data_IF_484461900568
#
_entry.id   IF_484461900568
#
_cell.length_a   1.000
_cell.length_b   1.000
_cell.length_c   1.000
_cell.angle_alpha   90.00
_cell.angle_beta   90.00
_cell.angle_gamma   90.00
#
_symmetry.space_group_name_H-M   'P 1'
#
loop_
_entity.id
_entity.type
_entity.pdbx_description
1 polymer ?
#
# COMPACT_ATOMS: atom_id res chain seq x y z
N UNK A 1 -56.98 -60.67 25.65
CA UNK A 1 -58.14 -60.92 25.70
C UNK A 1 -58.22 -59.33 24.45
N UNK A 2 -58.66 -60.15 23.84
CA UNK A 2 -59.48 -59.67 22.09
C UNK A 2 -58.57 -58.37 21.26
N UNK A 3 -58.41 -59.19 19.99
CA UNK A 3 -58.05 -59.05 18.94
C UNK A 3 -59.37 -57.61 18.21
N UNK A 4 -58.99 -56.62 17.17
CA UNK A 4 -59.41 -56.58 16.40
C UNK A 4 -59.14 -56.25 15.53
N UNK A 5 -58.85 -57.13 14.25
CA UNK A 5 -58.28 -56.51 12.61
C UNK A 5 -59.36 -55.47 12.03
N UNK A 6 -58.55 -54.43 11.42
CA UNK A 6 -59.24 -53.65 10.34
C UNK A 6 -58.34 -53.58 8.84
N UNK A 7 -59.08 -54.24 8.13
CA UNK A 7 -58.78 -54.33 6.76
C UNK A 7 -58.82 -53.02 5.89
N UNK A 8 -58.27 -52.42 5.52
CA UNK A 8 -58.89 -51.53 4.17
C UNK A 8 -57.64 -51.40 3.26
N UNK A 9 -58.12 -51.60 2.38
CA UNK A 9 -58.66 -51.63 0.69
C UNK A 9 -57.38 -50.77 0.46
N UNK A 10 -56.60 -51.19 -0.68
CA UNK A 10 -55.44 -50.41 -2.06
C UNK A 10 -56.52 -49.88 -2.78
N UNK A 11 -55.92 -47.96 -3.05
CA UNK A 11 -56.31 -47.83 -4.44
C UNK A 11 -55.07 -47.37 -4.99
N UNK A 12 -54.93 -47.64 -6.01
CA UNK A 12 -54.01 -47.46 -6.96
C UNK A 12 -54.62 -46.28 -7.77
N UNK A 13 -54.08 -45.11 -7.64
CA UNK A 13 -53.72 -43.77 -8.43
C UNK A 13 -52.81 -43.78 -9.03
N UNK A 14 -52.90 -44.11 -10.37
CA UNK A 14 -51.64 -43.69 -11.79
C UNK A 14 -51.92 -42.31 -11.93
N UNK A 15 -50.90 -41.48 -11.65
CA UNK A 15 -50.84 -39.97 -11.75
C UNK A 15 -49.40 -40.22 -13.40
N UNK A 16 -49.48 -39.36 -14.17
CA UNK A 16 -49.00 -39.74 -15.42
C UNK A 16 -47.53 -38.46 -14.72
N UNK A 17 -46.10 -39.08 -14.99
CA UNK A 17 -45.22 -38.19 -14.96
C UNK A 17 -45.20 -37.40 -16.14
N UNK A 18 -45.29 -36.17 -15.49
CA UNK A 18 -44.95 -34.34 -16.43
C UNK A 18 -43.47 -34.57 -16.01
N UNK A 19 -42.41 -34.57 -17.35
CA UNK A 19 -41.49 -33.80 -17.16
C UNK A 19 -41.24 -32.42 -17.24
N UNK A 20 -41.35 -31.60 -15.90
CA UNK A 20 -40.94 -30.14 -16.02
C UNK A 20 -39.44 -30.01 -16.12
N UNK A 21 -38.95 -29.16 -17.29
CA UNK A 21 -37.82 -29.19 -17.76
C UNK A 21 -37.19 -27.84 -16.61
N UNK A 22 -36.71 -27.64 -15.62
CA UNK A 22 -36.98 -26.92 -14.64
C UNK A 22 -34.81 -26.24 -15.66
N UNK A 23 -34.97 -24.95 -16.78
CA UNK A 23 -34.45 -24.60 -17.07
C UNK A 23 -33.76 -23.88 -15.52
N UNK A 24 -32.52 -24.16 -14.90
CA UNK A 24 -31.84 -23.63 -13.92
C UNK A 24 -31.52 -22.21 -14.52
N UNK A 25 -32.48 -21.12 -14.33
CA UNK A 25 -31.83 -19.46 -14.57
C UNK A 25 -30.52 -19.26 -13.83
N UNK A 26 -29.04 -19.48 -13.98
CA UNK A 26 -28.28 -19.26 -13.53
C UNK A 26 -27.73 -17.40 -13.95
N UNK A 27 -28.87 -16.49 -13.14
CA UNK A 27 -28.58 -15.04 -13.41
C UNK A 27 -26.92 -15.09 -13.01
N UNK A 28 -26.55 -14.78 -14.14
CA UNK A 28 -25.33 -14.53 -13.48
C UNK A 28 -25.36 -12.93 -12.72
N UNK A 29 -24.56 -13.37 -11.27
CA UNK A 29 -24.49 -12.29 -10.31
C UNK A 29 -23.57 -10.99 -10.87
N UNK A 30 -23.50 -9.98 -11.98
CA UNK A 30 -23.43 -9.17 -11.87
C UNK A 30 -23.06 -8.47 -11.14
N UNK A 31 -21.56 -8.58 -10.92
CA UNK A 31 -20.72 -7.84 -9.76
C UNK A 31 -20.84 -6.71 -10.52
N UNK A 32 -21.39 -5.73 -9.50
CA UNK A 32 -21.35 -4.27 -9.21
C UNK A 32 -19.92 -3.93 -8.84
N UNK A 33 -19.58 -3.26 -10.41
CA UNK A 33 -18.11 -2.51 -9.96
C UNK A 33 -18.64 -1.35 -9.40
N UNK A 34 -18.86 -0.74 -7.94
CA UNK A 34 -18.74 -0.41 -7.39
C UNK A 34 -17.40 0.83 -7.23
N UNK A 35 -17.35 1.74 -8.50
CA UNK A 35 -16.34 2.15 -9.15
C UNK A 35 -15.94 3.30 -8.27
N UNK A 36 -15.04 3.39 -7.89
CA UNK A 36 -14.54 4.09 -6.65
C UNK A 36 -14.15 5.76 -7.30
N UNK A 37 -15.06 6.51 -7.06
CA UNK A 37 -15.81 7.95 -7.23
C UNK A 37 -13.81 8.59 -6.20
N UNK A 38 -13.07 8.84 -7.14
CA UNK A 38 -12.59 9.88 -6.68
C UNK A 38 -12.73 11.46 -6.86
N UNK A 39 -12.14 12.47 -5.95
CA UNK A 39 -12.22 13.70 -6.56
C UNK A 39 -11.62 14.03 -7.87
N UNK A 40 -12.23 15.27 -8.74
CA UNK A 40 -11.85 15.03 -10.18
C UNK A 40 -10.03 15.43 -9.85
N UNK A 41 -9.40 14.98 -11.14
CA UNK A 41 -8.26 14.79 -11.57
C UNK A 41 -7.45 13.71 -10.60
N UNK A 42 -8.34 12.71 -9.49
CA UNK A 42 -7.46 11.61 -9.25
C UNK A 42 -7.18 10.52 -9.34
N UNK A 43 -6.30 9.84 -9.50
CA UNK A 43 -6.41 8.13 -10.28
C UNK A 43 -5.84 7.31 -8.86
N UNK A 44 -6.78 6.59 -9.26
CA UNK A 44 -6.54 5.25 -7.91
C UNK A 44 -4.82 4.86 -8.55
N UNK A 45 -4.47 4.76 -7.58
CA UNK A 45 -3.18 3.51 -7.34
C UNK A 45 -3.98 2.22 -7.14
N UNK A 46 -4.54 2.10 -6.38
CA UNK A 46 -5.00 0.72 -5.70
C UNK A 46 -6.54 0.65 -5.95
N UNK A 47 -6.78 -0.52 -6.29
CA UNK A 47 -8.42 -0.43 -6.81
C UNK A 47 -9.28 -1.37 -5.33
N UNK A 48 -8.73 -1.17 -4.33
CA UNK A 48 -9.42 -1.91 -3.15
C UNK A 48 -9.33 -3.63 -3.14
N UNK A 49 -8.79 -4.24 -3.97
CA UNK A 49 -8.70 -5.19 -4.50
C UNK A 49 -7.39 -6.56 -4.79
N UNK A 50 -6.88 -5.84 -6.05
CA UNK A 50 -5.80 -6.68 -6.57
C UNK A 50 -4.35 -5.53 -6.31
N UNK A 51 -3.84 -6.41 -6.44
CA UNK A 51 -2.18 -5.70 -6.74
C UNK A 51 -1.74 -5.10 -8.16
N UNK A 52 -2.76 -5.14 -9.10
CA UNK A 52 -3.00 -4.50 -10.00
C UNK A 52 -1.92 -2.83 -10.46
N UNK A 53 -0.91 -2.56 -11.10
CA UNK A 53 -0.78 -1.39 -11.44
C UNK A 53 0.58 -1.58 -10.28
N UNK A 54 1.44 -2.59 -9.45
CA UNK A 54 2.64 -3.02 -8.67
C UNK A 54 2.78 -3.82 -9.49
N UNK A 55 4.35 -4.42 -9.13
CA UNK A 55 5.23 -4.98 -8.76
C UNK A 55 6.43 -4.80 -8.20
N UNK A 56 7.03 -6.25 -7.97
CA UNK A 56 8.31 -6.10 -7.18
C UNK A 56 9.34 -5.33 -7.36
N UNK A 57 9.94 -4.23 -6.80
CA UNK A 57 11.37 -3.78 -7.45
C UNK A 57 12.11 -5.14 -7.78
N UNK A 58 12.55 -4.61 -8.91
CA UNK A 58 13.53 -5.25 -9.91
C UNK A 58 12.76 -6.53 -10.66
N UNK A 59 11.53 -6.38 -10.93
CA UNK A 59 10.46 -6.69 -11.81
C UNK A 59 10.39 -8.09 -11.24
N UNK A 60 9.22 -8.42 -11.66
CA UNK A 60 8.29 -10.14 -11.83
C UNK A 60 7.19 -9.02 -10.76
N UNK A 61 5.80 -10.54 -10.47
CA UNK A 61 4.75 -9.65 -9.64
C UNK A 61 5.32 -9.44 -8.12
N UNK A 62 4.39 -8.81 -7.82
CA UNK A 62 3.98 -8.29 -6.43
C UNK A 62 3.85 -9.43 -5.19
N UNK A 63 4.96 -9.78 -4.58
CA UNK A 63 5.51 -11.43 -3.82
C UNK A 63 3.91 -10.85 -3.00
N UNK A 64 3.86 -13.01 -2.87
CA UNK A 64 2.50 -13.01 -1.45
C UNK A 64 2.65 -12.71 0.02
N UNK A 65 3.28 -12.37 0.08
CA UNK A 65 3.42 -11.50 1.25
C UNK A 65 2.75 -10.23 1.40
N UNK A 66 2.57 -9.56 0.53
CA UNK A 66 1.90 -8.97 -0.02
C UNK A 66 0.11 -9.20 -0.47
N UNK A 67 -0.70 -8.67 0.76
CA UNK A 67 -2.00 -9.17 0.92
C UNK A 67 -3.13 -8.10 0.67
N UNK A 68 -4.00 -8.42 -0.23
CA UNK A 68 -5.33 -7.88 -0.12
C UNK A 68 -6.75 -8.23 0.66
N UNK A 69 -7.38 -7.80 1.42
CA UNK A 69 -8.21 -7.69 2.16
C UNK A 69 -8.73 -6.82 2.47
N UNK A 70 -10.12 -6.10 3.05
CA UNK A 70 -11.39 -5.80 3.09
C UNK A 70 -10.30 -3.82 2.98
N UNK A 71 -10.35 -4.02 1.14
CA UNK A 71 -9.83 -2.75 0.68
C UNK A 71 -8.75 -2.50 1.12
N UNK A 72 -7.73 -3.29 2.18
CA UNK A 72 -6.60 -2.60 1.86
C UNK A 72 -5.77 -3.43 1.63
N UNK A 73 -4.12 -3.38 0.95
CA UNK A 73 -3.18 -3.85 0.60
C UNK A 73 -2.48 -3.96 1.91
N UNK A 74 -1.69 -4.71 2.38
CA UNK A 74 -0.86 -5.00 3.41
C UNK A 74 0.51 -6.15 3.57
N UNK A 75 1.65 -5.50 4.01
CA UNK A 75 2.60 -6.69 3.91
C UNK A 75 2.42 -7.65 5.61
N UNK A 76 2.45 -8.76 5.27
CA UNK A 76 1.69 -9.75 6.40
C UNK A 76 3.60 -10.37 6.39
N UNK A 77 4.07 -9.41 7.86
CA UNK A 77 4.91 -10.17 8.34
C UNK A 77 5.21 -11.44 8.78
N UNK A 78 3.96 -12.12 8.82
CA UNK A 78 4.02 -13.50 10.25
C UNK A 78 4.58 -14.56 9.42
N UNK A 79 4.86 -14.91 8.31
CA UNK A 79 5.82 -15.83 7.71
C UNK A 79 7.34 -15.00 7.00
N UNK A 80 8.27 -15.20 7.94
CA UNK A 80 9.77 -15.35 7.52
C UNK A 80 11.02 -16.41 7.58
N UNK A 81 11.63 -16.21 6.75
CA UNK A 81 12.84 -17.11 6.64
C UNK A 81 13.99 -16.38 6.65
N UNK A 82 14.51 -17.13 7.85
CA UNK A 82 15.95 -16.18 8.34
C UNK A 82 16.27 -14.55 8.55
N UNK A 83 14.67 -14.22 9.04
CA UNK A 83 14.56 -13.20 9.68
C UNK A 83 13.61 -12.24 8.50
N UNK A 84 13.76 -12.55 7.57
CA UNK A 84 13.16 -12.09 6.28
C UNK A 84 11.28 -12.39 5.68
N UNK A 85 10.77 -11.75 5.51
CA UNK A 85 9.39 -11.77 5.15
C UNK A 85 9.40 -12.86 3.65
N UNK A 86 9.01 -14.02 4.02
CA UNK A 86 9.45 -14.80 2.77
C UNK A 86 8.19 -14.38 1.53
N UNK A 87 8.85 -14.12 0.30
CA UNK A 87 8.40 -13.82 -0.81
C UNK A 87 7.22 -12.24 -0.47
N UNK A 88 8.33 -11.54 0.42
CA UNK A 88 8.07 -9.95 0.40
C UNK A 88 8.96 -9.06 -0.35
N UNK A 89 9.28 -7.94 -0.21
CA UNK A 89 10.00 -6.91 -0.83
C UNK A 89 9.58 -5.84 -1.14
N UNK A 90 9.85 -5.02 -1.72
CA UNK A 90 9.63 -3.51 -1.81
C UNK A 90 8.75 -3.92 -3.22
N UNK A 91 7.58 -3.11 -2.85
CA UNK A 91 6.41 -2.87 -4.17
C UNK A 91 6.43 -1.30 -4.56
N UNK A 92 6.45 -1.52 -6.26
CA UNK A 92 6.93 -0.07 -7.13
C UNK A 92 5.47 -0.25 -7.39
N UNK A 93 5.10 1.06 -8.19
CA UNK A 93 3.74 1.54 -9.31
C UNK A 93 4.69 0.85 -10.56
N UNK A 94 3.42 0.27 -11.80
CA UNK A 94 4.38 0.02 -12.74
C UNK A 94 4.18 1.85 -13.85
N UNK A 95 3.83 2.76 -13.24
CA UNK A 95 3.74 3.62 -13.46
C UNK A 95 4.71 4.42 -13.13
N UNK A 96 5.20 6.06 -13.97
CA UNK A 96 6.33 6.70 -13.32
C UNK A 96 5.45 8.19 -13.24
N UNK A 97 6.17 9.08 -12.05
CA UNK A 97 5.37 10.23 -11.92
C UNK A 97 6.74 11.40 -11.72
N UNK A 98 6.16 12.80 -12.34
CA UNK A 98 7.34 13.54 -11.54
C UNK A 98 6.48 14.42 -11.30
N UNK A 99 5.51 15.22 -11.44
CA UNK A 99 4.80 16.52 -11.05
C UNK A 99 3.55 15.72 -9.97
N UNK A 100 3.19 15.64 -8.63
CA UNK A 100 2.57 14.81 -8.34
C UNK A 100 1.90 15.59 -7.44
N UNK A 101 0.59 15.08 -6.78
CA UNK A 101 -0.10 14.80 -5.40
C UNK A 101 -0.47 13.22 -5.25
N UNK A 102 0.10 13.03 -4.05
CA UNK A 102 -0.33 11.19 -3.55
C UNK A 102 -0.63 11.50 -2.56
N UNK A 103 -1.89 10.78 -2.22
CA UNK A 103 -2.48 10.52 -1.53
C UNK A 103 -2.98 8.99 -0.78
N UNK A 104 -2.39 8.96 0.56
CA UNK A 104 -2.48 7.31 1.07
C UNK A 104 -3.13 7.31 2.30
N UNK A 105 -3.62 6.40 3.15
CA UNK A 105 -3.65 6.12 4.23
C UNK A 105 -3.06 4.96 4.70
N UNK A 106 -1.69 5.02 5.81
CA UNK A 106 -1.47 3.95 6.30
C UNK A 106 -1.67 3.27 7.75
N UNK A 107 -1.42 2.47 8.29
CA UNK A 107 -1.30 2.07 9.47
C UNK A 107 -0.04 0.87 9.54
N UNK A 108 0.47 1.02 10.98
CA UNK A 108 1.52 0.08 11.13
C UNK A 108 1.36 -0.38 12.17
N UNK A 109 1.96 -1.92 12.40
CA UNK A 109 2.48 -2.63 13.84
C UNK A 109 3.17 -2.31 14.52
N UNK A 110 3.07 -2.46 16.16
CA UNK A 110 3.81 -2.53 16.77
C UNK A 110 5.67 -2.47 16.79
N UNK A 111 6.17 -1.73 16.97
CA UNK A 111 7.42 -1.73 16.51
C UNK A 111 7.92 -2.14 15.14
N UNK A 112 6.66 -1.52 14.49
CA UNK A 112 6.83 -1.47 13.02
C UNK A 112 7.95 -0.37 12.51
N UNK A 113 8.17 -0.64 11.20
CA UNK A 113 9.10 0.39 10.25
C UNK A 113 8.90 -0.04 8.60
N UNK A 114 8.25 0.68 8.07
CA UNK A 114 7.79 1.19 6.63
C UNK A 114 7.96 2.50 5.97
N UNK A 115 8.23 2.45 4.89
CA UNK A 115 8.30 4.20 4.19
C UNK A 115 7.45 4.17 2.91
N UNK A 116 7.53 5.56 2.49
CA UNK A 116 6.54 5.67 0.99
C UNK A 116 7.47 6.39 0.75
N UNK A 117 8.13 5.94 -0.60
CA UNK A 117 9.04 6.38 -1.61
C UNK A 117 8.88 7.27 -2.93
N UNK A 118 9.57 8.17 -3.57
CA UNK A 118 9.08 8.58 -4.35
C UNK A 118 10.28 8.89 -5.05
N UNK A 119 9.70 9.35 -6.64
CA UNK A 119 10.72 8.83 -7.45
C UNK A 119 12.30 8.12 -7.71
N UNK A 120 11.60 7.54 -7.21
CA UNK A 120 12.59 5.82 -7.03
C UNK A 120 12.74 5.72 -8.83
N UNK A 121 14.10 5.36 -9.19
CA UNK A 121 14.53 4.80 -10.36
C UNK A 121 14.83 3.13 -10.30
N UNK A 122 14.23 2.29 -10.97
CA UNK A 122 14.10 0.92 -11.27
C UNK A 122 15.55 0.86 -12.52
N UNK A 123 16.55 0.59 -12.01
CA UNK A 123 17.97 0.21 -12.36
C UNK A 123 18.41 -0.66 -11.95
N UNK A 124 18.14 -2.45 -11.63
CA UNK A 124 18.85 -2.69 -10.26
C UNK A 124 20.28 -3.45 -10.97
N UNK A 125 20.93 -2.83 -11.97
CA UNK A 125 22.09 -3.35 -12.55
C UNK A 125 23.09 -2.49 -11.99
N UNK A 126 22.53 -1.01 -11.22
CA UNK A 126 22.77 -0.13 -10.37
C UNK A 126 22.58 0.11 -9.09
N UNK A 127 21.47 0.19 -8.94
CA UNK A 127 20.39 0.21 -7.52
C UNK A 127 19.87 -0.90 -7.36
N UNK A 128 20.59 -1.56 -5.96
CA UNK A 128 20.05 -2.81 -5.68
C UNK A 128 18.24 -2.55 -4.41
N UNK A 129 18.67 -1.69 -4.10
CA UNK A 129 17.47 -1.24 -3.70
C UNK A 129 16.65 0.03 -3.88
N UNK A 130 15.30 0.49 -3.47
CA UNK A 130 14.78 1.84 -4.14
C UNK A 130 15.35 2.84 -3.24
N UNK A 131 15.50 2.98 -2.01
CA UNK A 131 15.97 3.87 -0.87
C UNK A 131 17.92 4.44 -1.60
N UNK A 132 18.72 3.64 -2.75
CA UNK A 132 19.41 4.32 -2.97
C UNK A 132 19.21 5.28 -4.10
N UNK A 133 17.85 5.68 -4.83
CA UNK A 133 17.32 6.73 -5.39
C UNK A 133 16.30 7.44 -5.09
N UNK A 134 15.42 6.72 -4.11
CA UNK A 134 14.14 7.82 -3.87
C UNK A 134 14.12 8.02 -2.72
N UNK A 135 13.90 9.08 -2.20
CA UNK A 135 13.62 9.72 -1.12
C UNK A 135 12.68 9.41 -0.56
N UNK A 136 12.32 9.40 1.10
CA UNK A 136 11.39 8.39 1.36
C UNK A 136 10.70 9.48 3.08
N UNK A 137 9.04 9.46 2.57
CA UNK A 137 8.36 9.84 3.90
C UNK A 137 8.47 8.85 4.99
N UNK A 138 8.73 8.63 6.15
CA UNK A 138 9.16 7.46 6.75
C UNK A 138 7.83 7.14 7.20
N UNK A 139 7.40 5.91 7.63
CA UNK A 139 6.36 5.01 8.45
C UNK A 139 6.76 4.83 9.83
N UNK A 140 6.52 5.19 10.72
CA UNK A 140 6.98 4.06 11.75
C UNK A 140 6.25 4.35 13.10
N UNK A 141 6.43 2.76 13.43
CA UNK A 141 6.15 3.40 15.38
C UNK A 141 6.95 4.18 16.00
N UNK A 142 7.05 5.33 16.25
CA UNK A 142 7.72 6.22 16.93
C UNK A 142 7.90 5.99 18.66
N UNK A 143 7.49 5.53 19.02
CA UNK A 143 7.66 4.50 19.94
C UNK A 143 8.05 3.39 20.56
N UNK A 144 7.77 2.09 19.55
CA UNK A 144 8.58 0.96 19.83
C UNK A 144 9.40 0.46 19.01
N UNK A 145 9.79 1.80 17.79
CA UNK A 145 10.71 1.61 16.95
C UNK A 145 12.17 2.01 17.91
N UNK A 146 13.51 1.44 17.43
CA UNK A 146 14.38 1.97 17.88
C UNK A 146 14.77 3.48 16.94
N UNK A 147 14.59 3.78 16.12
CA UNK A 147 14.49 4.86 14.75
C UNK A 147 13.70 6.16 15.25
N UNK A 148 12.63 5.59 16.33
CA UNK A 148 11.84 6.70 16.69
C UNK A 148 12.76 7.74 17.54
N UNK A 149 13.52 6.83 18.36
CA UNK A 149 14.38 7.98 18.82
C UNK A 149 16.10 8.76 18.43
N UNK A 150 15.76 8.53 16.88
CA UNK A 150 16.91 9.35 15.91
C UNK A 150 16.18 10.43 15.46
N UNK A 151 16.83 12.06 15.51
CA UNK A 151 15.87 12.62 14.90
C UNK A 151 16.29 12.46 13.08
N UNK A 152 15.05 13.12 13.25
CA UNK A 152 14.98 12.71 11.22
C UNK A 152 14.61 11.13 10.66
N UNK A 153 14.23 10.47 11.60
CA UNK A 153 13.84 8.76 11.16
C UNK A 153 11.98 8.16 11.89
N UNK A 154 11.65 9.38 12.50
CA UNK A 154 10.61 9.22 12.80
C UNK A 154 9.13 9.49 11.76
N UNK A 155 8.15 8.93 11.94
CA UNK A 155 6.60 8.87 11.14
C UNK A 155 6.88 9.97 10.67
N UNK A 156 6.95 10.52 9.12
CA UNK A 156 6.53 11.73 8.73
C UNK A 156 7.66 12.34 8.31
N UNK A 157 8.75 12.06 8.59
CA UNK A 157 10.24 13.03 8.10
C UNK A 157 10.47 12.29 6.76
N UNK A 158 11.14 13.27 6.06
CA UNK A 158 11.96 13.09 4.88
C UNK A 158 13.49 12.69 5.55
N UNK A 159 13.38 11.40 5.65
CA UNK A 159 14.04 10.46 6.49
C UNK A 159 15.42 10.40 6.10
N UNK A 160 16.02 11.21 7.06
CA UNK A 160 17.64 11.16 6.82
C UNK A 160 17.94 12.68 6.98
N UNK A 161 16.83 13.74 6.11
CA UNK A 161 17.07 14.68 5.55
C UNK A 161 16.47 15.98 6.48
N UNK A 162 15.10 16.07 6.73
CA UNK A 162 14.14 16.88 7.32
C UNK A 162 13.65 15.99 8.51
N UNK A 163 13.52 16.27 9.68
CA UNK A 163 12.53 16.17 10.69
C UNK A 163 11.47 17.05 10.56
N UNK A 164 9.96 16.11 10.69
CA UNK A 164 8.58 16.83 10.92
C UNK A 164 8.73 18.36 11.46
N UNK A 165 8.25 19.37 11.04
CA UNK A 165 8.11 20.33 12.30
C UNK A 165 7.01 20.53 13.02
N UNK A 166 6.00 19.65 12.86
CA UNK A 166 5.15 18.92 14.55
C UNK A 166 5.07 17.34 14.29
N UNK A 167 5.30 17.07 15.50
CA UNK A 167 4.62 15.19 15.23
C UNK A 167 2.88 15.45 15.85
N UNK A 168 2.47 14.98 14.32
CA UNK A 168 0.82 14.25 13.93
C UNK A 168 0.69 12.86 14.02
N UNK A 169 1.58 12.20 13.90
CA UNK A 169 1.30 10.72 13.82
C UNK A 169 0.40 10.06 15.13
N UNK A 170 -0.72 9.33 14.63
CA UNK A 170 -1.69 8.79 15.20
C UNK A 170 -0.84 6.94 16.17
N UNK A 171 -1.62 6.86 16.97
CA UNK A 171 -1.20 5.64 17.83
C UNK A 171 -0.74 4.40 16.90
N UNK A 172 -0.08 3.66 17.48
CA UNK A 172 -0.07 2.14 17.15
C UNK A 172 -1.47 1.59 16.59
N UNK A 173 -1.50 1.09 15.33
CA UNK A 173 -2.95 0.51 14.69
C UNK A 173 -3.87 1.41 14.48
N UNK A 174 -4.18 2.59 14.59
CA UNK A 174 -4.44 3.68 13.60
C UNK A 174 -4.17 4.17 12.45
N UNK A 175 -5.47 4.53 11.47
CA UNK A 175 -5.15 5.01 10.27
C UNK A 175 -4.61 6.69 10.71
N UNK A 176 -3.18 6.69 9.67
CA UNK A 176 -2.79 7.62 9.45
C UNK A 176 -2.83 8.67 8.28
N UNK A 177 -3.13 9.32 7.93
CA UNK A 177 -3.51 10.06 6.35
C UNK A 177 -2.19 10.97 6.15
N UNK A 178 -1.83 10.62 4.77
CA UNK A 178 -0.37 11.12 4.13
C UNK A 178 -0.75 11.74 2.64
N UNK A 179 -0.59 12.94 2.21
CA UNK A 179 -0.31 13.20 1.32
C UNK A 179 1.15 13.85 0.82
N UNK A 180 1.73 13.72 0.37
CA UNK A 180 2.96 13.89 -1.15
C UNK A 180 2.63 14.83 -1.72
N UNK A 181 3.32 15.95 -1.64
CA UNK A 181 2.98 16.80 -3.22
C UNK A 181 4.46 17.19 -3.70
N UNK A 182 5.15 16.71 -5.05
CA UNK A 182 5.97 17.04 -6.13
C UNK A 182 5.47 17.90 -6.66
N UNK A 183 5.82 19.19 -6.69
CA UNK A 183 5.24 19.88 -8.03
C UNK A 183 6.65 20.94 -8.36
N UNK A 184 7.42 20.69 -9.43
CA UNK A 184 8.57 21.60 -10.26
C UNK A 184 9.61 21.90 -9.47
N UNK A 185 10.05 20.75 -8.14
CA UNK A 185 10.75 20.65 -7.35
C UNK A 185 10.39 21.10 -5.93
N UNK A 186 9.69 21.56 -5.93
CA UNK A 186 8.36 21.78 -3.98
C UNK A 186 8.16 20.69 -3.67
N UNK A 187 8.33 20.17 -2.83
CA UNK A 187 8.49 19.22 -1.79
C UNK A 187 7.51 19.34 -0.36
N UNK A 188 6.29 18.96 -0.71
CA UNK A 188 5.81 18.95 0.99
C UNK A 188 4.94 17.77 1.34
N UNK A 189 5.22 17.71 2.80
CA UNK A 189 4.30 15.88 3.67
C UNK A 189 3.64 16.96 4.27
N UNK A 190 2.08 15.92 4.06
CA UNK A 190 1.21 16.63 4.94
C UNK A 190 1.00 15.13 5.44
N UNK A 191 0.81 15.14 7.10
CA UNK A 191 0.63 14.10 7.53
C UNK A 191 -0.57 14.85 8.70
N UNK A 192 -1.74 13.94 8.65
CA UNK A 192 -3.23 13.84 9.02
C UNK A 192 -3.45 15.22 9.31
N UNK A 193 -3.27 15.97 7.87
CA UNK A 193 -3.97 17.37 8.11
C UNK A 193 -2.54 18.37 8.08
N UNK A 194 -1.87 18.51 8.55
CA UNK A 194 -0.66 19.82 9.22
C UNK A 194 0.50 18.92 8.02
N UNK A 195 0.93 20.51 7.48
CA UNK A 195 2.21 20.30 6.62
C UNK A 195 3.07 20.45 7.41
N UNK A 196 3.82 19.22 7.30
CA UNK A 196 4.96 18.99 8.32
C UNK A 196 6.14 19.05 7.74
N UNK A 197 6.56 18.47 6.59
CA UNK A 197 8.14 19.28 5.44
C UNK A 197 7.69 19.53 4.43
N UNK A 198 8.72 20.50 4.52
CA UNK A 198 8.43 21.56 3.04
C UNK A 198 9.63 21.80 2.81
N UNK A 199 10.20 21.86 1.40
CA UNK A 199 11.97 21.85 0.89
C UNK A 199 11.38 21.92 -0.87
N UNK A 200 12.87 22.40 -1.11
CA UNK A 200 12.85 22.32 -2.46
C UNK A 200 13.58 21.76 -2.86
N UNK A 201 13.39 20.22 -4.08
CA UNK A 201 14.56 19.15 -4.52
C UNK A 201 15.32 20.32 -5.64
N UNK A 202 16.37 19.52 -5.84
CA UNK A 202 17.61 19.61 -6.80
C UNK A 202 18.24 20.58 -6.44
N UNK A 203 17.79 21.84 -5.53
CA UNK A 203 18.42 23.24 -5.50
C UNK A 203 19.83 22.92 -4.65
N UNK A 204 20.53 23.93 -4.23
CA UNK A 204 21.93 23.71 -3.63
C UNK A 204 21.82 23.29 -2.15
N UNK A 205 21.16 23.94 -1.48
CA UNK A 205 20.14 23.56 -0.04
C UNK A 205 19.84 21.84 -0.22
N UNK A 206 19.66 21.05 -1.43
CA UNK A 206 19.22 19.69 -1.20
C UNK A 206 20.29 19.02 -1.56
N UNK A 207 21.43 19.46 -2.06
CA UNK A 207 22.34 19.13 -2.49
C UNK A 207 23.47 19.09 -1.39
N UNK A 208 23.49 20.03 -0.62
CA UNK A 208 23.67 20.26 0.77
C UNK A 208 23.73 19.45 2.02
N UNK A 209 22.07 19.43 1.68
CA UNK A 209 21.58 18.00 2.78
C UNK A 209 21.92 16.77 2.67
N UNK A 210 21.61 16.24 1.09
CA UNK A 210 22.25 14.87 0.49
C UNK A 210 23.93 14.49 0.99
N UNK A 211 24.37 15.88 1.14
CA UNK A 211 26.08 15.63 0.71
C UNK A 211 26.37 15.37 2.34
N UNK A 212 25.56 15.87 3.03
CA UNK A 212 26.01 15.66 4.90
C UNK A 212 24.62 14.47 5.74
N UNK A 213 24.16 13.77 4.83
CA UNK A 213 22.60 13.02 5.40
C UNK A 213 23.67 10.60 5.16
N UNK A 214 23.34 9.86 5.53
CA UNK A 214 23.89 8.74 5.32
C UNK A 214 23.90 8.16 3.56
N UNK A 215 22.82 9.13 2.52
CA UNK A 215 22.72 8.62 1.39
C UNK A 215 23.89 9.66 0.50
N UNK A 216 25.26 10.77 1.25
CA UNK A 216 26.56 11.23 0.63
C UNK A 216 27.37 10.21 -0.61
N UNK A 217 26.85 8.63 0.06
CA UNK A 217 27.50 7.88 -0.89
C UNK A 217 26.56 6.83 -2.34
N UNK A 218 25.42 7.38 -1.64
CA UNK A 218 24.53 6.94 -2.74
C UNK A 218 24.22 8.06 -4.17
N UNK A 219 25.06 7.75 -5.44
CA UNK A 219 24.90 8.72 -6.53
C UNK A 219 23.86 8.63 -6.92
N UNK A 220 22.75 7.73 -6.78
CA UNK A 220 21.57 7.90 -7.26
C UNK A 220 20.14 8.51 -6.62
N UNK A 221 20.68 8.75 -5.27
CA UNK A 221 19.86 8.92 -4.24
C UNK A 221 19.22 10.48 -4.82
N UNK A 222 17.89 11.01 -4.70
CA UNK A 222 17.26 12.03 -4.85
C UNK A 222 17.50 12.85 -6.47
N UNK A 223 17.57 11.75 -7.15
CA UNK A 223 18.44 13.21 -8.20
C UNK A 223 17.38 12.65 -9.30
N UNK A 224 16.82 11.57 -9.60
CA UNK A 224 15.32 11.53 -10.83
C UNK A 224 14.54 12.74 -10.37
N UNK A 225 13.95 13.40 -11.42
CA UNK A 225 12.81 14.06 -11.32
C UNK A 225 11.33 13.01 -11.83
N UNK A 226 11.37 12.04 -12.13
CA UNK A 226 10.80 11.33 -12.42
C UNK A 226 11.03 9.60 -11.78
N UNK A 227 9.67 9.11 -11.12
CA UNK A 227 10.14 7.72 -11.05
C UNK A 227 9.09 7.25 -10.25
N UNK A 228 9.08 5.87 -10.03
CA UNK A 228 7.88 5.00 -9.27
C UNK A 228 7.68 5.23 -7.42
N UNK A 229 6.36 5.15 -7.92
CA UNK A 229 6.00 5.05 -6.29
C UNK A 229 6.22 4.01 -5.36
N UNK A 230 7.03 3.65 -4.73
CA UNK A 230 7.94 2.78 -3.65
C UNK A 230 6.62 2.35 -2.36
N UNK A 231 6.32 1.09 -2.08
CA UNK A 231 5.97 0.64 -0.26
C UNK A 231 6.82 0.11 0.27
N UNK A 232 7.76 0.46 0.88
CA UNK A 232 8.93 -0.43 1.76
C UNK A 232 8.24 -1.54 2.19
N UNK A 233 9.05 -2.85 2.24
CA UNK A 233 9.38 -3.76 3.32
C UNK A 233 10.52 -3.53 3.68
N UNK A 234 10.22 -3.34 4.97
CA UNK A 234 11.09 -3.34 6.37
C UNK A 234 10.82 -4.32 6.98
N UNK A 235 10.53 -5.71 6.85
CA UNK A 235 10.26 -6.94 7.40
C UNK A 235 9.15 -6.77 8.79
N UNK A 236 8.42 -5.67 8.49
CA UNK A 236 6.90 -5.17 10.00
C UNK A 236 6.05 -5.02 8.96
N UNK A 237 4.73 -6.12 9.78
CA UNK A 237 3.57 -5.75 8.99
C UNK A 237 3.01 -3.81 9.21
N UNK A 238 2.69 -3.48 8.13
CA UNK A 238 2.10 -2.46 7.38
C UNK A 238 0.70 -2.50 6.88
N UNK A 239 -0.30 -1.51 6.93
CA UNK A 239 -0.92 -1.43 6.08
C UNK A 239 -1.21 -0.27 5.44
N UNK A 240 -1.72 -0.36 4.29
CA UNK A 240 -2.12 0.82 3.21
C UNK A 240 -3.53 0.64 2.50
N UNK A 241 -4.45 2.03 1.89
CA UNK A 241 -5.39 2.35 2.12
C UNK A 241 -5.88 3.32 1.09
N UNK A 242 -6.48 3.46 0.32
CA UNK A 242 -6.68 4.58 -0.52
C UNK A 242 -5.90 5.38 -0.91
N UNK A 243 -5.09 4.59 -1.98
CA UNK A 243 -3.56 5.28 -2.77
C UNK A 243 -3.97 5.48 -3.97
N UNK A 244 -3.90 7.07 -3.86
CA UNK A 244 -4.97 7.74 -5.54
C UNK A 244 -3.73 8.70 -5.26
N UNK A 245 -3.26 9.22 -7.06
CA UNK A 245 -2.71 10.44 -7.06
C UNK A 245 -3.18 11.18 -8.25
N UNK A 246 -2.59 12.34 -8.39
CA UNK A 246 -3.10 13.55 -9.02
C UNK A 246 -1.84 14.29 -9.78
N UNK A 247 -1.61 13.68 -11.33
CA UNK A 247 -0.71 14.67 -12.03
C UNK A 247 -0.81 16.58 -12.04
N UNK A 248 0.31 16.59 -11.67
CA UNK A 248 -0.30 18.15 -11.44
C UNK A 248 0.79 19.00 -12.70
#
# INVERSE_FOLDING_TARGET
MHRIFFVICALIVVSGCHSQNNKKNTRAMKTDETKMTFPNGWTALFDGRTTKGWHKYGGGPVGSAWKVTDSTLYLDATIKEHGIIKDGGDIVTDDEFENFDLYLEWKISKGGNSGVMFCVHEDTTKYKTPYQTGPEMQVLDNDGHPDGKIHKHRAGDLYDLIACSKETVKPVGEWNQVEIRLQKGKLDFILNGENVVSTTMWDDNWNKMVASSKFKSMPGFGTFKKGHIDLQDHDCTVWYRNIMIKKL
#
